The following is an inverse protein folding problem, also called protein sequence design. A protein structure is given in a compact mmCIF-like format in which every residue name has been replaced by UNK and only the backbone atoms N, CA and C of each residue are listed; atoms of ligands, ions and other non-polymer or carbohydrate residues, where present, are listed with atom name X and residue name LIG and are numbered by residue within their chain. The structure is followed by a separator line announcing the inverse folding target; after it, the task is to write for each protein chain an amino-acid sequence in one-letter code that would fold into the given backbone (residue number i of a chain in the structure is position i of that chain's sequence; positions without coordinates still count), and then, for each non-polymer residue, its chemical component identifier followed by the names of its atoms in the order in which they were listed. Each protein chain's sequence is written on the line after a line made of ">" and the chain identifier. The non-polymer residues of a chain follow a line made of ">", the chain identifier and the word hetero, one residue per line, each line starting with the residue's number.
data_IF_633403150598
#
_entry.id   IF_633403150598
#
_cell.length_a   1.000
_cell.length_b   1.000
_cell.length_c   1.000
_cell.angle_alpha   90.00
_cell.angle_beta   90.00
_cell.angle_gamma   90.00
#
_symmetry.space_group_name_H-M   'P 1'
#
loop_
_entity.id
_entity.type
_entity.pdbx_description
1 polymer ?
#
# COMPACT_ATOMS: atom_id res chain seq x y z
N UNK A 1 12.77 7.48 14.94
CA UNK A 1 12.18 8.67 15.09
C UNK A 1 10.74 8.53 15.10
N UNK A 2 9.99 9.91 15.39
CA UNK A 2 8.58 9.91 15.23
C UNK A 2 8.32 10.33 13.78
N UNK A 3 7.57 10.03 13.07
CA UNK A 3 7.52 10.88 11.45
C UNK A 3 6.25 11.92 11.81
N UNK A 4 6.74 12.82 11.28
CA UNK A 4 5.70 13.99 11.09
C UNK A 4 4.15 13.73 10.46
N UNK A 5 2.74 14.55 11.33
CA UNK A 5 1.78 13.88 11.21
C UNK A 5 1.71 13.70 9.17
N UNK A 6 2.01 14.54 8.37
CA UNK A 6 1.75 14.20 7.16
C UNK A 6 2.22 12.85 5.99
N UNK A 7 3.72 11.88 6.78
CA UNK A 7 3.75 10.93 6.53
C UNK A 7 3.00 9.84 7.59
N UNK A 8 1.80 9.98 8.58
CA UNK A 8 1.01 8.96 9.01
C UNK A 8 -0.45 8.76 7.93
N UNK A 9 -0.36 7.58 8.47
CA UNK A 9 -1.81 7.17 7.29
C UNK A 9 -3.22 8.22 7.96
N UNK A 10 -3.71 8.70 6.81
CA UNK A 10 -4.90 9.71 7.50
C UNK A 10 -5.95 8.60 7.95
N UNK A 11 -6.83 9.37 8.50
CA UNK A 11 -8.00 8.52 9.23
C UNK A 11 -8.98 8.98 8.20
N UNK A 12 -9.34 7.74 7.65
CA UNK A 12 -10.78 8.25 6.99
C UNK A 12 -12.16 8.21 8.01
N UNK A 13 -13.42 9.13 7.62
CA UNK A 13 -13.96 9.40 7.88
C UNK A 13 -14.63 7.96 8.23
N UNK A 14 -15.82 7.33 9.27
CA UNK A 14 -16.18 5.97 9.19
C UNK A 14 -17.48 5.69 7.96
N UNK A 15 -18.27 6.72 7.96
CA UNK A 15 -18.96 7.11 6.88
C UNK A 15 -18.64 6.24 5.39
N UNK A 16 -16.96 6.74 5.74
CA UNK A 16 -16.64 6.37 4.12
C UNK A 16 -15.97 4.80 4.43
N UNK A 17 -15.82 4.25 5.29
CA UNK A 17 -15.19 3.14 5.29
C UNK A 17 -16.43 2.02 5.39
N UNK A 18 -17.29 2.48 5.67
CA UNK A 18 -19.05 1.70 5.75
C UNK A 18 -19.23 1.61 3.85
N UNK A 19 -19.12 2.50 3.61
CA UNK A 19 -19.78 2.76 1.67
C UNK A 19 -18.81 2.12 1.25
N UNK A 20 -17.34 1.96 1.28
CA UNK A 20 -16.11 1.01 0.67
C UNK A 20 -16.69 -0.42 1.28
N UNK A 21 -16.78 -0.24 2.29
CA UNK A 21 -17.02 -2.30 2.72
C UNK A 21 -18.17 -2.82 2.37
N UNK A 22 -18.88 -1.65 1.87
CA UNK A 22 -20.47 -2.46 1.31
C UNK A 22 -20.38 -2.40 -0.13
N UNK A 23 -19.34 -1.85 -0.92
CA UNK A 23 -19.03 -2.16 -2.23
C UNK A 23 -17.78 -3.07 -2.21
N UNK A 24 -17.24 -3.36 -1.48
CA UNK A 24 -15.99 -4.60 -1.73
C UNK A 24 -17.12 -5.59 -1.84
N UNK A 25 -17.91 -5.65 -0.30
CA UNK A 25 -18.70 -7.02 -0.48
C UNK A 25 -19.71 -7.25 -1.51
N UNK A 26 -20.15 -6.05 -2.12
CA UNK A 26 -21.02 -6.33 -3.01
C UNK A 26 -20.46 -6.57 -4.41
N UNK A 27 -19.23 -6.40 -4.82
CA UNK A 27 -18.31 -6.86 -5.57
C UNK A 27 -18.08 -8.20 -4.93
N UNK A 28 -17.36 -8.53 -4.27
CA UNK A 28 -17.37 -10.00 -3.85
C UNK A 28 -18.62 -10.68 -4.39
N UNK A 29 -19.79 -10.78 -3.74
CA UNK A 29 -20.39 -11.47 -4.68
C UNK A 29 -20.75 -11.84 -5.42
N UNK A 30 -20.65 -10.76 -6.39
CA UNK A 30 -21.01 -10.44 -7.80
C UNK A 30 -19.50 -11.71 -8.54
N UNK A 31 -19.05 -11.33 -8.22
CA UNK A 31 -17.60 -12.61 -8.16
C UNK A 31 -18.16 -13.98 -8.06
N UNK A 32 -18.38 -14.20 -7.17
CA UNK A 32 -18.34 -15.79 -6.23
C UNK A 32 -19.81 -16.25 -6.84
N UNK A 33 -21.10 -15.40 -7.09
CA UNK A 33 -21.59 -15.85 -8.58
C UNK A 33 -21.44 -16.41 -10.17
N UNK A 34 -20.11 -15.98 -10.11
CA UNK A 34 -19.73 -15.67 -11.74
C UNK A 34 -20.36 -14.67 -12.53
N UNK A 35 -20.82 -13.73 -11.80
CA UNK A 35 -21.49 -12.41 -12.67
C UNK A 35 -20.74 -11.80 -12.94
N UNK A 36 -20.12 -10.33 -13.92
CA UNK A 36 -19.51 -9.58 -14.45
C UNK A 36 -19.26 -8.52 -13.13
N UNK A 37 -18.34 -8.10 -12.34
CA UNK A 37 -18.18 -7.09 -11.90
C UNK A 37 -17.36 -6.31 -12.16
N UNK A 38 -16.90 -6.14 -14.03
CA UNK A 38 -16.00 -5.48 -14.01
C UNK A 38 -16.46 -3.75 -14.06
N UNK A 39 -17.74 -3.21 -14.20
CA UNK A 39 -18.16 -1.75 -14.49
C UNK A 39 -18.27 -1.11 -12.55
N UNK A 40 -18.13 -2.27 -11.72
CA UNK A 40 -18.13 -1.98 -10.67
C UNK A 40 -16.92 -2.18 -9.63
N UNK A 41 -15.88 -2.52 -10.33
CA UNK A 41 -14.66 -2.40 -9.69
C UNK A 41 -13.88 -1.79 -10.53
N UNK A 42 -14.23 -0.32 -11.70
CA UNK A 42 -13.92 0.31 -12.50
C UNK A 42 -14.49 1.49 -11.58
N UNK A 43 -15.92 1.44 -11.39
CA UNK A 43 -16.25 2.67 -10.50
C UNK A 43 -15.79 2.54 -9.20
N UNK A 44 -15.45 1.38 -8.65
CA UNK A 44 -14.62 1.36 -7.24
C UNK A 44 -13.42 1.68 -6.93
N UNK A 45 -12.54 1.41 -8.32
CA UNK A 45 -11.08 2.41 -8.45
C UNK A 45 -11.20 3.90 -8.86
N UNK A 46 -11.94 4.48 -9.85
CA UNK A 46 -12.56 5.50 -10.44
C UNK A 46 -12.77 6.87 -8.82
N UNK A 47 -13.13 5.49 -7.88
CA UNK A 47 -14.00 6.62 -6.62
C UNK A 47 -12.49 6.38 -5.49
N UNK A 48 -11.59 5.73 -5.74
CA UNK A 48 -10.58 5.33 -4.81
C UNK A 48 -9.44 6.06 -5.14
N UNK A 49 -9.59 6.27 -6.87
CA UNK A 49 -7.77 6.16 -7.34
C UNK A 49 -6.85 4.74 -7.45
N UNK A 50 -7.34 3.58 -6.88
CA UNK A 50 -6.68 2.56 -6.97
C UNK A 50 -6.76 1.43 -8.27
N UNK A 51 -6.11 0.81 -8.23
CA UNK A 51 -6.14 0.18 -9.56
C UNK A 51 -6.78 -1.23 -9.23
N UNK A 52 -7.62 -1.88 -8.18
CA UNK A 52 -7.10 -3.00 -8.30
C UNK A 52 -8.25 -4.11 -9.20
N UNK A 53 -8.24 -5.18 -9.34
CA UNK A 53 -8.56 -5.83 -10.27
C UNK A 53 -9.43 -7.14 -9.22
N UNK A 54 -10.71 -7.90 -10.33
CA UNK A 54 -10.98 -8.97 -9.37
C UNK A 54 -10.52 -9.96 -9.22
N UNK A 55 -9.09 -10.15 -9.36
CA UNK A 55 -8.62 -11.04 -8.50
C UNK A 55 -8.33 -10.66 -6.46
N UNK A 56 -8.27 -9.52 -6.17
CA UNK A 56 -7.35 -8.51 -5.42
C UNK A 56 -9.50 -9.07 -4.61
N UNK A 57 -10.28 -8.58 -4.94
CA UNK A 57 -11.61 -9.07 -4.51
C UNK A 57 -12.24 -10.26 -3.96
N UNK A 58 -11.48 -11.42 -4.72
CA UNK A 58 -11.70 -12.63 -4.55
C UNK A 58 -11.27 -13.46 -3.69
N UNK A 59 -9.65 -12.77 -3.21
CA UNK A 59 -8.62 -13.52 -2.46
C UNK A 59 -8.55 -12.51 -1.53
N UNK A 60 -9.00 -11.28 -0.99
CA UNK A 60 -8.90 -10.84 0.11
C UNK A 60 -8.87 -11.16 1.31
N UNK A 61 -9.96 -11.97 1.77
CA UNK A 61 -9.90 -13.09 3.06
C UNK A 61 -9.25 -13.42 3.64
N UNK A 62 -7.85 -13.94 2.67
CA UNK A 62 -6.82 -14.52 2.95
C UNK A 62 -5.92 -14.10 3.91
N UNK A 63 -5.64 -12.50 3.37
CA UNK A 63 -4.78 -11.74 4.32
C UNK A 63 -5.69 -10.31 4.95
N UNK A 64 -6.73 -10.18 4.82
CA UNK A 64 -7.33 -9.15 5.30
C UNK A 64 -9.04 -9.36 5.46
N UNK A 65 -9.87 -8.59 6.46
CA UNK A 65 -11.08 -8.57 6.69
C UNK A 65 -11.35 -7.53 5.43
N UNK A 66 -12.66 -7.38 5.39
CA UNK A 66 -13.75 -6.56 4.62
C UNK A 66 -13.28 -4.93 4.84
N UNK A 67 -13.35 -4.33 6.62
CA UNK A 67 -12.89 -3.33 6.94
C UNK A 67 -12.00 -2.61 6.79
N UNK A 68 -10.71 -4.01 6.97
CA UNK A 68 -9.38 -3.33 6.73
C UNK A 68 -9.05 -3.00 5.09
N UNK A 69 -9.63 -3.71 3.97
CA UNK A 69 -9.72 -3.60 2.95
C UNK A 69 -10.31 -2.09 2.58
N UNK A 70 -11.54 -1.96 3.61
CA UNK A 70 -12.22 -0.81 3.15
C UNK A 70 -11.30 0.61 3.77
N UNK A 71 -10.87 0.62 4.90
CA UNK A 71 -9.27 1.28 5.34
C UNK A 71 -8.40 1.22 4.93
N UNK A 72 -7.83 0.42 3.59
CA UNK A 72 -6.56 0.86 2.68
C UNK A 72 -7.60 1.02 1.49
N UNK A 73 -8.55 1.26 0.53
CA UNK A 73 -8.91 1.80 -0.26
C UNK A 73 -9.73 3.25 -0.05
N UNK A 74 -9.43 3.57 1.16
CA UNK A 74 -10.12 4.97 0.93
C UNK A 74 -8.60 5.67 1.65
N UNK A 75 -7.15 5.13 2.03
CA UNK A 75 -6.30 5.92 2.12
C UNK A 75 -6.13 6.54 0.20
N UNK A 76 -5.36 7.21 0.04
CA UNK A 76 -4.41 7.66 -1.42
C UNK A 76 -3.86 6.04 -1.91
N UNK A 77 -4.05 6.46 -2.95
CA UNK A 77 -3.54 5.17 -3.69
C UNK A 77 -1.67 5.48 -3.91
N UNK A 78 -1.77 6.67 -3.83
CA UNK A 78 -0.37 6.88 -4.41
C UNK A 78 -0.02 8.81 -3.71
N UNK A 79 0.14 8.16 -2.03
CA UNK A 79 0.35 9.28 -1.09
C UNK A 79 1.49 10.32 -1.59
N UNK A 80 1.87 11.21 -1.79
CA UNK A 80 2.41 12.47 -2.10
C UNK A 80 3.36 13.42 -1.52
N UNK A 81 3.65 13.43 -0.96
CA UNK A 81 4.54 13.82 0.50
C UNK A 81 6.11 15.26 0.13
N UNK A 82 5.84 16.60 0.19
CA UNK A 82 6.95 16.62 -0.12
C UNK A 82 8.41 16.92 0.72
N UNK A 83 9.34 16.70 0.17
CA UNK A 83 10.77 17.06 0.98
C UNK A 83 11.06 15.80 1.85
N UNK A 84 10.26 14.68 1.53
CA UNK A 84 10.58 13.45 2.79
C UNK A 84 12.30 13.31 2.52
N UNK A 85 12.85 13.31 4.03
CA UNK A 85 14.18 13.21 4.42
C UNK A 85 14.59 11.70 4.51
N UNK A 86 15.94 11.71 4.28
CA UNK A 86 16.44 10.15 4.50
C UNK A 86 16.31 9.46 5.62
N UNK A 87 15.74 10.00 7.18
CA UNK A 87 15.70 9.65 8.57
C UNK A 87 14.38 9.04 8.22
N UNK A 88 13.64 10.05 7.75
CA UNK A 88 12.03 9.91 6.98
C UNK A 88 11.54 8.53 6.51
N UNK A 89 12.65 7.92 5.74
CA UNK A 89 12.42 7.30 4.91
C UNK A 89 13.14 5.61 5.86
N UNK A 90 14.05 5.90 6.50
CA UNK A 90 14.09 4.71 7.59
C UNK A 90 13.14 4.51 8.20
N UNK A 91 12.54 5.42 9.17
CA UNK A 91 11.56 5.30 9.92
C UNK A 91 9.85 4.56 9.42
N UNK A 92 10.06 5.09 8.06
CA UNK A 92 8.64 4.74 7.01
C UNK A 92 9.79 3.10 6.93
N UNK A 93 10.53 2.54 6.90
CA UNK A 93 10.97 0.89 6.65
C UNK A 93 10.69 -0.05 7.94
N UNK A 94 11.47 0.97 8.74
CA UNK A 94 11.14 0.27 10.03
C UNK A 94 9.51 -0.03 10.69
N UNK A 95 8.82 0.97 10.34
CA UNK A 95 7.35 0.54 10.59
C UNK A 95 6.98 -0.71 9.18
N UNK A 96 7.30 -0.25 8.75
CA UNK A 96 7.11 -1.41 7.44
C UNK A 96 7.68 -2.94 7.91
N UNK A 97 8.97 -3.26 8.46
CA UNK A 97 9.45 -4.77 8.94
C UNK A 97 8.68 -4.82 10.14
N UNK A 98 8.08 -3.78 11.04
CA UNK A 98 7.52 -4.18 12.40
C UNK A 98 6.21 -4.75 12.08
N UNK A 99 5.68 -4.56 10.86
CA UNK A 99 4.06 -4.79 11.05
C UNK A 99 3.02 -4.29 11.32
N UNK A 100 3.53 -2.39 11.65
CA UNK A 100 2.77 -1.94 12.68
C UNK A 100 1.21 -1.37 11.87
N UNK A 101 0.27 -0.85 12.09
CA UNK A 101 -0.65 -0.51 11.62
C UNK A 101 -0.21 0.72 10.27
N UNK A 102 -1.09 0.08 9.66
CA UNK A 102 -1.31 0.75 8.17
C UNK A 102 -0.01 0.33 7.15
N UNK A 103 0.46 -0.38 7.16
CA UNK A 103 1.76 -1.14 6.37
C UNK A 103 1.83 -1.00 5.20
N UNK A 104 0.07 -1.03 5.06
CA UNK A 104 0.45 -0.90 3.40
C UNK A 104 0.05 0.30 2.68
N UNK A 105 -0.09 1.48 4.07
CA UNK A 105 0.07 2.74 3.70
C UNK A 105 1.71 3.33 3.40
N UNK A 106 2.28 2.58 4.15
CA UNK A 106 3.93 2.68 4.34
C UNK A 106 4.80 2.27 3.29
N UNK A 107 4.29 1.15 2.62
CA UNK A 107 4.60 0.48 1.29
C UNK A 107 4.23 1.62 0.12
N UNK A 108 2.78 1.95 0.22
CA UNK A 108 2.48 2.96 -0.98
C UNK A 108 3.47 4.13 -0.64
N UNK A 109 4.00 4.78 0.26
CA UNK A 109 4.58 6.29 0.82
C UNK A 109 6.02 5.36 0.19
N UNK A 110 6.31 4.61 0.26
CA UNK A 110 7.67 4.35 0.11
C UNK A 110 7.89 3.95 -1.32
N UNK A 111 7.35 3.13 -2.18
CA UNK A 111 7.20 3.49 -3.32
C UNK A 111 6.85 5.33 -4.01
N UNK A 112 5.65 5.84 -3.59
CA UNK A 112 6.15 7.03 -4.23
C UNK A 112 7.47 7.88 -4.24
N UNK A 113 8.32 7.58 -3.43
CA UNK A 113 9.64 8.40 -2.84
C UNK A 113 11.12 7.92 -3.41
N UNK A 114 10.92 6.45 -3.98
CA UNK A 114 12.06 6.09 -4.67
C UNK A 114 11.81 5.82 -6.21
N UNK A 115 12.60 5.70 -6.79
CA UNK A 115 12.79 4.95 -7.83
C UNK A 115 12.98 3.82 -8.14
N UNK A 116 13.55 3.10 -7.20
CA UNK A 116 13.73 1.61 -7.11
C UNK A 116 12.18 0.47 -7.37
N UNK A 117 12.32 0.28 -8.79
CA UNK A 117 10.89 -0.26 -9.17
C UNK A 117 10.55 -1.41 -8.39
N UNK A 118 11.44 -2.12 -7.40
CA UNK A 118 10.83 -3.12 -6.47
C UNK A 118 11.14 -3.06 -5.37
N UNK A 119 10.89 -2.00 -4.44
CA UNK A 119 11.59 -1.35 -3.38
C UNK A 119 11.14 -2.35 -1.99
N UNK A 120 9.90 -2.77 -2.04
CA UNK A 120 8.82 -3.66 -1.06
C UNK A 120 10.04 -5.25 -1.42
N UNK A 121 10.10 -5.29 -2.69
CA UNK A 121 10.98 -6.40 -2.19
C UNK A 121 12.35 -6.69 -1.78
N UNK A 122 12.74 -5.22 -1.52
CA UNK A 122 14.17 -5.73 -0.72
C UNK A 122 13.73 -5.33 1.05
N UNK A 123 12.19 -5.79 1.18
CA UNK A 123 12.20 -5.60 2.88
C UNK A 123 11.68 -6.68 2.67
N UNK A 124 10.64 -7.21 1.69
CA UNK A 124 9.60 -8.65 2.10
C UNK A 124 10.27 -9.97 1.77
N UNK A 125 11.52 -10.12 0.21
CA UNK A 125 12.18 -10.59 -0.08
C UNK A 125 13.48 -10.64 -0.27
N UNK A 126 14.11 -10.28 0.78
CA UNK A 126 15.21 -9.26 0.44
C UNK A 126 16.73 -10.42 -0.25
N UNK A 127 17.48 -9.90 -0.97
CA UNK A 127 18.40 -10.54 -1.73
C UNK A 127 19.29 -10.78 -0.50
N UNK A 128 19.91 -12.07 -0.67
CA UNK A 128 21.03 -12.62 0.52
C UNK A 128 21.45 -11.27 1.65
N UNK A 129 22.29 -10.67 0.57
CA UNK A 129 23.14 -9.27 1.40
C UNK A 129 22.03 -8.44 2.37
N UNK A 130 20.99 -8.27 1.89
CA UNK A 130 19.94 -7.74 2.42
C UNK A 130 19.36 -8.35 3.44
N UNK A 131 19.22 -9.86 3.95
CA UNK A 131 18.31 -10.86 5.08
C UNK A 131 19.13 -10.10 6.44
N UNK A 132 17.78 -9.69 7.07
CA UNK A 132 18.48 -8.52 8.32
C UNK A 132 18.94 -8.00 8.06
N UNK A 133 18.99 -6.43 7.12
CA UNK A 133 19.18 -5.33 6.87
C UNK A 133 18.53 -4.68 8.13
N UNK A 134 19.62 -3.21 8.00
CA UNK A 134 18.29 -2.49 9.04
C UNK A 134 18.12 -1.35 8.33
N UNK A 135 16.83 -0.83 8.66
CA UNK A 135 16.53 0.10 7.33
C UNK A 135 16.90 1.21 7.19
N UNK A 136 18.27 1.49 7.10
CA UNK A 136 19.00 2.51 6.82
C UNK A 136 19.63 1.58 5.59
N UNK A 137 19.78 0.22 5.81
CA UNK A 137 20.70 -0.22 4.77
C UNK A 137 20.06 -0.39 3.32
N UNK A 138 18.17 -0.94 3.25
CA UNK A 138 17.15 -0.75 2.69
C UNK A 138 17.31 0.36 2.26
N UNK A 139 17.07 1.68 2.47
CA UNK A 139 16.88 2.98 2.01
C UNK A 139 18.01 2.92 1.23
N UNK A 140 19.17 2.49 2.06
CA UNK A 140 20.60 2.93 1.12
C UNK A 140 20.32 2.18 -0.54
N UNK A 141 19.87 1.08 -0.46
CA UNK A 141 20.32 0.14 -1.29
C UNK A 141 18.82 0.44 -2.28
N UNK A 142 18.26 1.11 -2.10
CA UNK A 142 16.63 1.95 -2.68
C UNK A 142 17.44 2.92 -3.29
N UNK A 143 18.01 3.81 -2.88
CA UNK A 143 18.29 5.21 -3.22
C UNK A 143 19.45 5.23 -4.63
N UNK A 144 20.17 3.61 -4.07
CA UNK A 144 21.48 3.90 -5.05
C UNK A 144 21.18 3.17 -6.36
N UNK A 145 19.82 3.13 -6.73
CA UNK A 145 19.25 2.15 -8.03
C UNK A 145 18.93 3.44 -8.87
N UNK A 146 19.94 3.20 -10.02
CA UNK A 146 20.04 3.66 -11.24
C UNK A 146 18.98 2.57 -12.31
N UNK A 147 17.71 4.08 -12.92
CA UNK A 147 17.44 3.49 -13.72
C UNK A 147 18.06 3.18 -15.47
N UNK A 148 18.24 1.68 -16.03
CA UNK A 148 18.82 1.80 -16.88
C UNK A 148 17.86 2.47 -18.15
N UNK A 149 18.88 3.37 -18.77
CA UNK A 149 18.36 3.78 -19.77
C UNK A 149 18.25 2.89 -21.20
N UNK A 150 16.77 2.59 -21.51
CA UNK A 150 16.40 1.59 -22.11
C UNK A 150 16.74 2.15 -23.74
#
# INVERSE_FOLDING_TARGET
>A
MELRPELCPPVAPEQRIADLSTAIATIAKLLERGESADSAIAAFNAGTGHAYTAYDFRIYWKSRNVEDFAIEAARSASPKVENVTRDELFEIVRRIQRADDGTDYYVRLLHSHVLHPRVSSLIFFPPPELVDASPEDIVDAALSYQPIAL
#
